data_IF_965156968917
#
_entry.id   IF_965156968917
#
_cell.length_a   1.000
_cell.length_b   1.000
_cell.length_c   1.000
_cell.angle_alpha   90.00
_cell.angle_beta   90.00
_cell.angle_gamma   90.00
#
_symmetry.space_group_name_H-M   'P 1'
#
loop_
_entity.id
_entity.type
_entity.pdbx_description
1 polymer ?
#
# COMPACT_ATOMS: atom_id res chain seq x y z
N UNK A 1 -2.74 -4.98 -2.74
CA UNK A 1 -3.96 -5.10 -1.19
C UNK A 1 -5.37 -6.03 -2.01
N UNK A 2 -6.55 -4.84 -2.50
CA UNK A 2 -7.80 -4.95 -2.61
C UNK A 2 -8.34 -5.45 -3.78
N UNK A 3 -7.53 -5.58 -4.52
CA UNK A 3 -7.98 -5.62 -6.30
C UNK A 3 -8.30 -4.86 -7.02
N UNK A 4 -7.65 -4.64 -8.43
CA UNK A 4 -8.12 -3.55 -9.51
C UNK A 4 -9.66 -2.86 -9.41
N UNK A 5 -10.96 -3.76 -9.14
CA UNK A 5 -12.43 -3.07 -9.20
C UNK A 5 -12.43 -2.32 -8.48
N UNK A 6 -12.05 -2.89 -7.03
CA UNK A 6 -12.30 -1.75 -6.00
C UNK A 6 -11.42 -0.58 -6.18
N UNK A 7 -10.13 -0.24 -6.52
CA UNK A 7 -9.24 0.88 -6.69
C UNK A 7 -9.78 1.58 -8.28
N UNK A 8 -10.27 1.21 -9.19
CA UNK A 8 -11.45 1.61 -10.59
C UNK A 8 -12.19 2.11 -9.61
N UNK A 9 -13.21 1.60 -9.27
CA UNK A 9 -14.28 2.40 -8.17
C UNK A 9 -13.98 3.15 -7.33
N UNK A 10 -12.88 3.30 -6.53
CA UNK A 10 -12.44 4.12 -5.49
C UNK A 10 -12.14 5.54 -6.55
N UNK A 11 -11.56 5.35 -7.63
CA UNK A 11 -10.87 6.50 -8.64
C UNK A 11 -12.09 7.11 -9.37
N UNK A 12 -13.24 6.64 -9.52
CA UNK A 12 -14.53 6.77 -10.11
C UNK A 12 -15.10 7.70 -8.88
N UNK A 13 -15.18 7.45 -7.92
CA UNK A 13 -15.75 7.98 -6.24
C UNK A 13 -14.78 9.40 -6.30
N UNK A 14 -13.33 9.41 -6.65
CA UNK A 14 -12.89 10.30 -6.29
C UNK A 14 -12.70 11.26 -7.53
N UNK A 15 -12.91 11.24 -8.72
CA UNK A 15 -13.46 12.11 -9.70
C UNK A 15 -14.59 12.73 -9.55
N UNK A 16 -15.71 12.18 -9.26
CA UNK A 16 -16.69 12.66 -8.89
C UNK A 16 -16.41 13.81 -7.53
N UNK A 17 -16.08 13.67 -6.89
CA UNK A 17 -15.90 14.53 -5.39
C UNK A 17 -14.80 15.85 -5.72
N UNK A 18 -14.04 15.49 -6.58
CA UNK A 18 -13.00 16.24 -6.91
C UNK A 18 -13.63 17.25 -7.67
N UNK A 19 -14.68 16.87 -9.22
CA UNK A 19 -15.37 17.75 -9.54
C UNK A 19 -16.54 18.61 -8.76
N UNK A 20 -16.92 18.00 -8.15
CA UNK A 20 -17.67 18.89 -7.62
C UNK A 20 -17.23 19.88 -6.39
N UNK A 21 -16.16 19.92 -6.00
CA UNK A 21 -15.74 20.55 -4.97
C UNK A 21 -14.72 21.74 -6.07
N UNK A 22 -14.76 21.29 -7.33
CA UNK A 22 -14.16 22.44 -8.16
C UNK A 22 -15.08 23.09 -8.39
N UNK A 23 -16.59 22.69 -8.31
CA UNK A 23 -17.32 23.69 -9.32
C UNK A 23 -17.86 24.58 -7.97
N UNK A 24 -17.63 24.45 -7.09
CA UNK A 24 -17.98 25.31 -5.44
C UNK A 24 -16.30 25.87 -5.54
N UNK A 25 -15.74 26.12 -6.48
CA UNK A 25 -14.20 27.09 -6.50
C UNK A 25 -13.72 26.55 -5.13
N UNK A 26 -13.47 25.34 -4.50
CA UNK A 26 -12.57 24.54 -4.05
C UNK A 26 -11.07 23.99 -4.67
N UNK A 27 -9.96 24.67 -4.36
CA UNK A 27 -8.93 24.27 -4.56
C UNK A 27 -8.17 23.41 -3.92
N UNK A 28 -8.18 21.70 -4.71
CA UNK A 28 -7.54 21.13 -4.03
C UNK A 28 -6.08 20.71 -3.48
N UNK A 29 -5.61 20.32 -3.02
CA UNK A 29 -3.80 19.77 -2.77
C UNK A 29 -4.07 18.58 -3.66
N UNK A 30 -3.03 18.42 -4.84
CA UNK A 30 -2.47 16.96 -5.66
C UNK A 30 -1.82 16.59 -4.72
N UNK A 31 -0.64 17.09 -4.00
CA UNK A 31 0.74 16.73 -3.11
C UNK A 31 1.22 16.48 -4.15
N UNK A 32 2.41 15.73 -3.77
CA UNK A 32 3.60 15.82 -4.96
C UNK A 32 3.52 14.88 -5.92
N UNK A 33 3.70 15.45 -7.08
CA UNK A 33 3.35 15.07 -8.32
C UNK A 33 3.94 13.60 -8.14
N UNK A 34 3.43 12.53 -9.42
CA UNK A 34 3.73 11.31 -9.54
C UNK A 34 5.12 11.68 -10.96
N UNK A 35 6.10 11.13 -10.66
CA UNK A 35 6.87 10.57 -11.34
C UNK A 35 7.27 9.38 -11.77
N UNK A 36 7.17 9.01 -12.89
CA UNK A 36 7.51 7.41 -13.18
C UNK A 36 9.25 6.80 -13.03
N UNK A 37 9.23 6.00 -12.20
CA UNK A 37 10.61 5.30 -12.11
C UNK A 37 11.34 4.84 -13.47
N UNK A 38 11.89 5.75 -14.00
CA UNK A 38 13.07 4.84 -15.31
C UNK A 38 12.95 3.96 -15.52
N UNK A 39 13.21 2.94 -14.25
CA UNK A 39 13.24 1.43 -14.38
C UNK A 39 12.60 0.37 -14.87
N UNK A 40 11.03 1.29 -14.71
CA UNK A 40 9.77 0.71 -15.21
C UNK A 40 9.95 0.54 -16.94
N UNK A 41 11.25 1.09 -17.31
CA UNK A 41 11.35 0.95 -19.21
C UNK A 41 12.46 -0.49 -19.19
N UNK A 42 12.75 -1.37 -18.49
CA UNK A 42 13.23 -2.49 -18.29
C UNK A 42 12.84 -3.41 -17.42
N UNK A 43 12.40 -4.34 -17.74
CA UNK A 43 11.77 -5.40 -16.66
C UNK A 43 12.65 -5.94 -15.85
N UNK A 44 13.89 -6.19 -16.01
CA UNK A 44 14.97 -6.42 -15.05
C UNK A 44 15.25 -5.50 -14.54
N UNK A 45 15.38 -4.41 -14.60
CA UNK A 45 15.74 -3.14 -13.69
C UNK A 45 14.28 -2.90 -12.66
N UNK A 46 13.79 -3.38 -13.08
CA UNK A 46 12.30 -3.58 -12.17
C UNK A 46 12.26 -4.44 -11.11
N UNK A 47 12.96 -5.67 -11.50
CA UNK A 47 12.74 -6.33 -10.90
C UNK A 47 14.39 -6.38 -10.03
N UNK A 48 15.68 -5.83 -9.98
CA UNK A 48 16.34 -5.28 -9.53
C UNK A 48 15.59 -4.34 -8.25
N UNK A 49 15.56 -3.21 -8.75
CA UNK A 49 14.80 -2.14 -7.55
C UNK A 49 13.84 -3.27 -6.78
N UNK A 50 12.31 -3.84 -7.37
CA UNK A 50 11.86 -4.51 -6.56
C UNK A 50 12.17 -5.51 -5.50
N UNK A 51 13.26 -5.92 -5.96
CA UNK A 51 14.05 -7.00 -4.95
C UNK A 51 14.29 -5.73 -3.44
N UNK A 52 15.25 -4.96 -4.24
CA UNK A 52 15.98 -4.21 -3.25
C UNK A 52 14.71 -3.07 -2.08
N UNK A 53 13.78 -3.15 -2.74
CA UNK A 53 12.62 -2.32 -2.18
C UNK A 53 12.24 -3.80 -1.02
N UNK A 54 12.52 -5.05 -1.46
CA UNK A 54 11.27 -5.72 -0.42
C UNK A 54 12.77 -6.15 0.40
N UNK A 55 13.87 -6.50 0.33
CA UNK A 55 15.04 -6.10 1.45
C UNK A 55 14.86 -5.55 2.58
N UNK A 56 14.28 -3.76 2.05
CA UNK A 56 14.36 -3.34 2.62
C UNK A 56 13.00 -2.96 3.77
N UNK A 57 12.07 -3.28 3.02
CA UNK A 57 10.88 -3.13 3.65
C UNK A 57 10.84 -4.83 5.12
N UNK A 58 11.40 -5.64 4.79
CA UNK A 58 11.80 -6.86 5.33
C UNK A 58 12.51 -6.83 6.29
N UNK A 59 13.44 -5.90 6.96
CA UNK A 59 14.36 -5.73 7.74
C UNK A 59 15.81 -6.83 7.09
N UNK A 60 16.04 -6.93 5.51
CA UNK A 60 17.29 -7.32 5.51
C UNK A 60 17.17 -8.33 4.65
N UNK A 61 16.23 -9.46 4.57
CA UNK A 61 16.07 -10.83 3.54
C UNK A 61 15.14 -10.88 3.06
N UNK A 62 15.26 -11.04 1.68
CA UNK A 62 13.72 -10.63 0.69
C UNK A 62 13.54 -12.32 0.43
N UNK A 63 12.31 -12.62 0.62
CA UNK A 63 11.61 -14.39 0.49
C UNK A 63 11.64 -14.51 -1.20
N UNK A 64 11.64 -15.61 -1.56
CA UNK A 64 11.26 -16.25 -3.00
C UNK A 64 10.67 -17.27 -2.96
N UNK A 65 8.99 -16.89 -4.01
CA UNK A 65 8.18 -18.17 -4.14
C UNK A 65 9.22 -18.70 -5.51
N UNK A 66 10.20 -19.93 -5.56
CA UNK A 66 10.53 -20.87 -6.38
C UNK A 66 9.98 -21.63 -6.94
N UNK A 67 8.64 -21.88 -6.33
CA UNK A 67 7.83 -23.07 -6.82
C UNK A 67 6.82 -22.52 -7.65
N UNK A 68 6.45 -20.99 -7.49
CA UNK A 68 5.71 -20.57 -8.95
C UNK A 68 6.59 -18.49 -9.24
N UNK A 69 7.75 -18.71 -10.10
CA UNK A 69 8.61 -17.85 -10.55
C UNK A 69 7.50 -16.91 -11.03
N UNK A 70 6.93 -17.19 -11.72
CA UNK A 70 5.65 -15.62 -12.66
C UNK A 70 5.35 -14.87 -11.20
N UNK A 71 4.30 -15.37 -10.38
CA UNK A 71 4.29 -14.67 -9.19
C UNK A 71 5.04 -13.96 -8.32
N UNK A 72 6.84 -14.51 -8.21
CA UNK A 72 7.36 -13.77 -7.59
C UNK A 72 7.93 -13.01 -8.33
N UNK A 73 8.10 -13.18 -9.72
CA UNK A 73 8.28 -11.99 -10.23
C UNK A 73 7.42 -10.66 -10.44
N UNK A 74 6.20 -11.18 -10.42
CA UNK A 74 4.78 -10.05 -10.26
C UNK A 74 4.93 -8.88 -8.79
N UNK A 75 5.40 -9.88 -7.76
CA UNK A 75 5.58 -9.24 -6.88
C UNK A 75 6.71 -8.46 -6.23
N UNK A 76 8.20 -9.00 -6.58
CA UNK A 76 9.00 -7.80 -7.24
C UNK A 76 8.91 -6.89 -7.74
N UNK A 77 9.04 -6.99 -9.62
CA UNK A 77 8.75 -6.20 -10.09
C UNK A 77 7.81 -5.08 -10.83
N UNK A 78 6.58 -5.46 -10.34
CA UNK A 78 5.20 -5.09 -10.19
C UNK A 78 4.94 -4.52 -8.49
N UNK A 79 4.81 -4.81 -7.70
CA UNK A 79 4.67 -4.37 -6.12
C UNK A 79 5.58 -3.69 -5.42
N UNK A 80 6.79 -4.53 -5.62
CA UNK A 80 8.23 -3.61 -4.84
C UNK A 80 8.34 -2.78 -5.67
N UNK A 81 8.75 -2.88 -7.36
CA UNK A 81 9.87 -2.46 -8.27
C UNK A 81 8.96 -1.07 -8.71
N UNK A 82 7.84 -1.47 -8.48
CA UNK A 82 6.73 0.10 -8.81
C UNK A 82 5.81 0.45 -8.26
N UNK A 83 5.02 -0.10 -7.37
CA UNK A 83 4.06 0.69 -6.40
C UNK A 83 4.49 0.84 -4.77
N UNK A 84 5.19 0.29 -4.68
CA UNK A 84 6.13 0.47 -3.63
C UNK A 84 7.58 1.30 -3.66
N UNK A 85 8.20 1.47 -5.19
CA UNK A 85 8.79 2.25 -5.21
C UNK A 85 8.62 4.23 -5.60
N UNK A 86 7.23 4.13 -5.69
CA UNK A 86 7.04 5.35 -5.52
C UNK A 86 6.88 6.38 -4.46
N UNK A 87 7.70 7.46 -4.63
CA UNK A 87 7.69 8.64 -3.62
C UNK A 87 6.84 9.34 -3.23
N UNK A 88 5.36 9.08 -3.54
CA UNK A 88 4.01 10.00 -3.48
C UNK A 88 4.01 9.92 -1.34
N UNK A 89 4.07 8.68 -0.96
CA UNK A 89 4.39 8.34 0.22
C UNK A 89 5.38 7.78 0.34
N UNK A 90 5.49 8.34 2.28
CA UNK A 90 6.63 7.41 2.63
C UNK A 90 6.32 6.45 3.31
N UNK A 91 7.19 5.09 3.34
CA UNK A 91 6.76 4.08 3.64
C UNK A 91 5.70 4.02 5.06
N UNK A 92 5.77 4.78 5.90
CA UNK A 92 5.09 5.22 7.47
C UNK A 92 3.68 5.41 6.79
N UNK A 93 3.34 6.57 5.48
CA UNK A 93 2.04 6.22 5.55
C UNK A 93 1.65 5.03 4.57
N UNK A 94 2.19 4.80 3.43
CA UNK A 94 1.94 4.01 2.99
C UNK A 94 1.36 2.61 3.79
N UNK A 95 2.20 2.21 4.59
CA UNK A 95 2.00 1.27 5.58
C UNK A 95 0.13 1.36 6.12
N UNK A 96 0.30 2.59 7.13
CA UNK A 96 -1.30 2.89 7.74
C UNK A 96 -2.29 2.83 6.29
N UNK A 97 -2.01 2.98 5.07
CA UNK A 97 -3.20 3.00 4.40
C UNK A 97 -3.28 1.41 3.61
N UNK A 98 -2.05 0.84 3.81
CA UNK A 98 -2.20 -0.82 3.79
C UNK A 98 -2.92 -1.27 4.66
N UNK A 99 -2.68 -1.19 6.19
CA UNK A 99 -3.68 -1.66 7.20
C UNK A 99 -4.85 -1.30 7.18
N UNK A 100 -5.32 -0.11 7.05
CA UNK A 100 -6.44 0.54 6.79
C UNK A 100 -7.38 -0.78 5.65
N UNK A 101 -6.89 -0.85 4.66
CA UNK A 101 -7.20 -2.00 3.56
C UNK A 101 -7.42 -3.13 4.00
N UNK A 102 -6.28 -3.66 4.71
CA UNK A 102 -6.62 -5.46 4.91
C UNK A 102 -7.37 -5.26 6.22
N UNK A 103 -8.02 -4.41 7.16
CA UNK A 103 -8.52 -4.48 7.98
C UNK A 103 -10.13 -4.55 7.79
N UNK A 104 -10.02 -4.22 6.61
CA UNK A 104 -11.78 -4.66 5.94
C UNK A 104 -11.63 -5.78 4.91
N UNK A 105 -11.02 -6.85 5.11
CA UNK A 105 -11.15 -7.78 4.47
C UNK A 105 -10.90 -9.09 5.04
N UNK A 106 -11.99 -10.00 4.75
CA UNK A 106 -11.38 -11.39 5.43
C UNK A 106 -10.15 -12.73 5.05
N UNK A 107 -9.87 -13.35 5.78
CA UNK A 107 -8.81 -14.22 4.91
C UNK A 107 -7.71 -13.47 4.98
N UNK A 108 -7.10 -12.64 5.76
CA UNK A 108 -5.96 -11.65 5.21
C UNK A 108 -5.35 -11.49 6.70
N UNK A 109 -5.48 -12.47 7.31
CA UNK A 109 -5.26 -11.94 8.94
C UNK A 109 -3.64 -12.17 8.87
N UNK A 110 -2.84 -13.33 8.63
CA UNK A 110 -1.51 -12.88 8.17
C UNK A 110 -0.40 -11.81 7.66
N UNK A 111 -1.79 -11.59 6.88
CA UNK A 111 -0.74 -9.96 5.85
C UNK A 111 -1.39 -8.91 7.00
N UNK A 112 -2.67 -8.77 7.70
CA UNK A 112 -2.91 -7.68 8.19
C UNK A 112 -2.20 -7.46 9.48
N UNK A 113 -1.86 -8.58 10.16
CA UNK A 113 -0.42 -8.24 11.43
C UNK A 113 0.59 -8.24 11.10
N UNK A 114 1.27 -8.57 9.52
CA UNK A 114 2.40 -8.49 9.46
C UNK A 114 2.43 -6.77 8.70
N UNK A 115 1.57 -6.34 8.23
CA UNK A 115 1.99 -5.06 8.04
C UNK A 115 1.42 -3.95 8.98
N UNK A 116 1.00 -4.22 10.37
CA UNK A 116 0.85 -3.50 11.86
C UNK A 116 2.28 -3.64 11.86
N UNK A 117 3.08 -4.72 12.12
CA UNK A 117 4.30 -4.37 12.60
C UNK A 117 5.32 -3.58 11.15
N UNK A 118 5.06 -3.62 10.40
CA UNK A 118 5.68 -3.11 9.44
C UNK A 118 5.36 -1.31 9.36
N UNK A 119 4.18 -1.12 9.70
CA UNK A 119 3.98 0.32 10.34
C UNK A 119 4.53 0.99 11.36
N UNK A 120 5.16 0.24 12.03
CA UNK A 120 5.66 0.99 13.56
C UNK A 120 7.05 0.70 12.79
N UNK A 121 7.71 -0.54 11.99
CA UNK A 121 9.02 -0.41 11.47
C UNK A 121 9.34 0.82 10.39
N UNK A 122 8.33 1.21 9.83
CA UNK A 122 8.60 2.29 8.77
C UNK A 122 8.70 3.30 9.39
N UNK A 123 8.26 3.52 10.95
CA UNK A 123 8.06 4.82 11.69
C UNK A 123 7.12 5.67 12.46
N UNK A 124 5.84 4.37 12.40
CA UNK A 124 4.92 5.12 12.82
C UNK A 124 5.18 4.32 14.83
N UNK A 125 4.41 5.08 15.54
CA UNK A 125 4.16 4.66 16.52
C UNK A 125 3.59 3.50 16.77
N UNK A 126 3.34 2.43 17.76
CA UNK A 126 2.83 1.34 18.02
C UNK A 126 1.15 2.11 18.70
N UNK A 127 0.83 3.01 19.35
CA UNK A 127 0.13 3.61 19.67
C UNK A 127 -1.20 4.26 18.49
N UNK A 128 -0.16 4.98 17.65
CA UNK A 128 -1.00 5.46 16.27
C UNK A 128 -1.23 4.19 15.43
N UNK A 129 -1.14 3.42 15.63
CA UNK A 129 -1.63 1.93 14.81
C UNK A 129 -2.43 1.15 15.38
N UNK A 130 -2.62 1.28 16.75
CA UNK A 130 -3.54 0.86 17.71
C UNK A 130 -4.75 1.47 17.84
N UNK A 131 -4.84 2.81 17.28
CA UNK A 131 -5.32 3.77 17.40
C UNK A 131 -6.59 4.02 15.98
N UNK A 132 -5.79 3.61 15.24
CA UNK A 132 -6.09 3.66 13.82
C UNK A 132 -7.03 2.24 13.91
N UNK A 133 -6.75 1.27 14.59
CA UNK A 133 -7.32 -0.47 14.15
C UNK A 133 -8.13 -0.20 14.85
N UNK A 134 -8.50 0.44 16.40
CA UNK A 134 -9.52 1.04 17.03
C UNK A 134 -11.02 1.67 16.59
N UNK A 135 -10.62 3.14 16.13
CA UNK A 135 -11.40 3.81 15.32
C UNK A 135 -11.85 2.89 14.10
N UNK A 136 -11.16 2.17 13.32
CA UNK A 136 -11.98 1.28 11.92
C UNK A 136 -12.78 0.56 13.20
N UNK A 137 -12.55 -0.23 13.87
CA UNK A 137 -13.32 -1.14 14.66
C UNK A 137 -14.72 -0.49 14.77
N UNK A 138 -14.59 0.89 15.97
CA UNK A 138 -15.24 1.67 16.14
C UNK A 138 -16.76 2.00 15.02
N UNK A 139 -16.20 2.76 13.49
CA UNK A 139 -16.80 3.46 12.49
C UNK A 139 -17.17 2.19 11.62
N UNK A 140 -15.96 1.21 11.34
CA UNK A 140 -16.30 0.17 10.51
C UNK A 140 -16.77 -1.30 10.85
N UNK A 141 -16.94 -1.93 9.73
CA UNK A 141 -17.54 -3.24 10.14
C UNK A 141 -15.15 -3.94 10.08
N UNK A 142 -14.62 -4.04 11.01
CA UNK A 142 -13.86 -5.28 10.71
C UNK A 142 -14.14 -6.46 10.40
N UNK A 143 -13.40 -7.09 9.17
CA UNK A 143 -13.06 -8.19 8.67
C UNK A 143 -12.38 -9.06 8.79
N UNK A 144 -10.87 -8.32 8.97
CA UNK A 144 -9.87 -9.36 9.71
C UNK A 144 -10.18 -9.41 11.16
N UNK A 145 -9.71 -10.24 12.12
CA UNK A 145 -9.83 -10.22 13.32
C UNK A 145 -8.55 -9.67 13.85
N UNK A 146 -8.83 -8.79 15.04
CA UNK A 146 -8.11 -8.39 15.69
C UNK A 146 -7.40 -10.04 16.81
N UNK A 147 -5.99 -9.61 16.87
CA UNK A 147 -5.85 -10.58 18.20
C UNK A 147 -5.32 -10.11 19.09
#
# INVERSE_FOLDING_TARGET
YTGFPRSLNALGVLEQVLSQRKAQGIIDNEGKPFSRPAAWDDAKLALEQGTDVQTQVEGGIPWNYTFCPQADFYIKSHLYGDVFAVDQLTGAQRELVTVAALSAMTGVDPQFEGHKECAVFMGNTKEQVDELCQWLADNYLLKAKLQ
#
